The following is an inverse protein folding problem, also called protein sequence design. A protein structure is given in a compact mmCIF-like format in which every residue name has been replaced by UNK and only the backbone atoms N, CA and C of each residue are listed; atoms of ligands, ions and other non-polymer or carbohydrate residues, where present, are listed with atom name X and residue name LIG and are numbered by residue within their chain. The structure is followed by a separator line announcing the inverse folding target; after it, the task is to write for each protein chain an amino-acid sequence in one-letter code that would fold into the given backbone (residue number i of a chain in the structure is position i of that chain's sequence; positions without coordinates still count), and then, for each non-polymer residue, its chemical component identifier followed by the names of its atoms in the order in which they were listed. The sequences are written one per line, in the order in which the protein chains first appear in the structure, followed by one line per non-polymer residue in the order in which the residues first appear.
data_IF_074650863582
#
_entry.id   IF_074650863582
#
_cell.length_a   1.000
_cell.length_b   1.000
_cell.length_c   1.000
_cell.angle_alpha   90.00
_cell.angle_beta   90.00
_cell.angle_gamma   90.00
#
_symmetry.space_group_name_H-M   'P 1'
#
loop_
_entity.id
_entity.type
_entity.pdbx_description
1 polymer ?
#
# COMPACT_ATOMS: atom_id res chain seq x y z
N UNK A 1 20.83 44.92 -12.50
CA UNK A 1 20.14 43.80 -10.96
C UNK A 1 20.89 42.63 -11.38
N UNK A 2 21.19 42.24 -9.87
CA UNK A 2 21.13 40.89 -9.64
C UNK A 2 20.36 39.88 -10.64
N UNK A 3 20.68 39.35 -11.32
CA UNK A 3 19.89 37.97 -12.20
C UNK A 3 19.48 37.03 -10.94
N UNK A 4 18.67 36.71 -10.42
CA UNK A 4 18.10 35.46 -9.52
C UNK A 4 18.03 34.56 -10.27
N UNK A 5 18.11 33.27 -10.05
CA UNK A 5 17.19 32.29 -10.28
C UNK A 5 16.85 31.59 -9.05
N UNK A 6 16.11 30.43 -8.74
CA UNK A 6 15.62 29.67 -7.83
C UNK A 6 15.88 28.34 -7.94
N UNK A 7 16.39 27.97 -6.89
CA UNK A 7 17.13 26.85 -7.02
C UNK A 7 16.41 25.67 -5.90
N UNK A 8 16.57 24.37 -6.21
CA UNK A 8 15.62 23.17 -5.36
C UNK A 8 16.65 23.02 -4.57
N UNK A 9 15.98 22.91 -3.35
CA UNK A 9 16.68 22.72 -2.14
C UNK A 9 17.62 21.27 -1.89
N UNK A 10 17.00 20.14 -2.69
CA UNK A 10 17.56 18.90 -2.59
C UNK A 10 18.70 18.32 -4.02
N UNK A 11 18.10 19.23 -5.36
CA UNK A 11 19.03 19.36 -6.45
C UNK A 11 19.58 20.62 -6.61
N UNK A 12 20.76 21.28 -6.53
CA UNK A 12 21.23 22.24 -6.85
C UNK A 12 21.37 22.42 -8.71
N UNK A 13 20.45 21.59 -9.38
CA UNK A 13 20.75 21.76 -10.89
C UNK A 13 19.60 21.57 -11.51
N UNK A 14 18.29 21.96 -10.11
CA UNK A 14 16.92 22.16 -10.67
C UNK A 14 16.80 23.80 -10.65
N UNK A 15 16.64 24.70 -11.63
CA UNK A 15 17.00 26.19 -11.17
C UNK A 15 16.23 26.56 -12.50
N UNK A 16 15.26 27.47 -11.82
CA UNK A 16 14.23 28.48 -13.10
C UNK A 16 14.31 30.09 -12.48
N UNK A 17 14.06 30.66 -13.46
CA UNK A 17 14.32 32.37 -13.75
C UNK A 17 13.23 32.58 -12.44
N UNK A 18 11.92 31.99 -12.03
CA UNK A 18 10.85 33.00 -11.18
C UNK A 18 10.37 31.83 -10.37
N UNK A 19 9.85 32.14 -9.35
CA UNK A 19 8.87 31.39 -8.21
C UNK A 19 8.30 30.87 -8.73
N UNK A 20 7.62 29.37 -8.47
CA UNK A 20 6.23 28.95 -8.93
C UNK A 20 5.26 29.38 -7.79
N UNK A 21 3.87 29.45 -8.69
CA UNK A 21 2.58 29.49 -7.55
C UNK A 21 2.84 29.04 -6.55
N UNK A 22 2.95 27.92 -6.38
CA UNK A 22 3.20 26.54 -5.47
C UNK A 22 4.51 26.49 -4.24
N UNK A 23 5.24 27.38 -4.93
CA UNK A 23 6.69 27.59 -3.92
C UNK A 23 7.55 26.38 -4.19
N UNK A 24 7.19 25.17 -4.56
CA UNK A 24 8.09 23.66 -5.09
C UNK A 24 8.54 23.79 -6.43
N UNK A 25 9.78 22.81 -6.45
CA UNK A 25 10.69 22.96 -7.21
C UNK A 25 9.79 21.83 -8.60
N UNK A 26 9.25 21.82 -9.83
CA UNK A 26 8.62 21.37 -10.37
C UNK A 26 9.25 20.32 -11.60
N UNK A 27 10.44 19.98 -11.57
CA UNK A 27 11.34 19.02 -12.03
C UNK A 27 11.67 18.17 -10.87
N UNK A 28 11.37 18.51 -9.68
CA UNK A 28 11.42 16.90 -8.42
C UNK A 28 9.72 16.96 -8.85
N UNK A 29 8.18 17.50 -8.41
CA UNK A 29 7.51 17.04 -9.04
C UNK A 29 7.50 16.08 -9.72
N UNK A 30 7.90 16.95 -10.62
CA UNK A 30 7.75 16.11 -11.94
C UNK A 30 8.59 14.46 -12.34
N UNK A 31 9.62 14.28 -11.27
CA UNK A 31 10.16 12.98 -11.27
C UNK A 31 9.47 12.23 -9.66
N UNK A 32 9.01 12.88 -8.54
CA UNK A 32 8.15 12.59 -7.44
C UNK A 32 8.38 13.02 -6.44
N UNK A 33 9.86 13.31 -6.56
CA UNK A 33 10.45 14.58 -5.24
C UNK A 33 9.95 15.39 -4.79
N UNK A 34 9.23 15.76 -3.26
CA UNK A 34 8.87 17.24 -3.09
C UNK A 34 10.01 18.37 -2.17
N UNK A 35 10.42 19.11 -2.78
CA UNK A 35 11.42 19.82 -2.39
C UNK A 35 11.17 21.40 -2.48
N UNK A 36 11.62 22.79 -2.21
CA UNK A 36 11.10 23.24 -2.44
C UNK A 36 12.77 24.62 -3.13
N UNK A 37 11.91 25.85 -3.56
CA UNK A 37 12.99 26.73 -4.37
C UNK A 37 13.68 28.03 -3.29
N UNK A 38 14.94 27.82 -3.78
CA UNK A 38 15.89 29.08 -2.86
C UNK A 38 16.64 29.54 -3.86
N UNK A 39 16.92 30.86 -3.59
CA UNK A 39 17.51 31.44 -4.73
C UNK A 39 18.81 31.78 -4.79
N UNK A 40 19.21 31.27 -5.97
CA UNK A 40 20.90 30.92 -6.39
C UNK A 40 20.71 30.88 -8.05
N UNK A 41 21.99 30.70 -8.69
CA UNK A 41 22.01 31.17 -10.25
C UNK A 41 22.98 29.99 -10.53
N UNK A 42 22.74 30.57 -12.20
CA UNK A 42 23.57 29.60 -13.42
C UNK A 42 23.20 28.18 -13.87
N UNK A 43 23.75 27.47 -15.19
CA UNK A 43 23.27 27.06 -16.10
C UNK A 43 23.96 25.58 -16.70
N UNK A 44 22.95 24.75 -17.65
CA UNK A 44 23.45 23.51 -17.84
C UNK A 44 23.44 22.53 -19.23
N UNK A 45 22.97 21.44 -19.92
CA UNK A 45 23.68 20.64 -20.39
C UNK A 45 23.60 19.92 -21.95
N UNK A 46 23.92 18.28 -21.69
CA UNK A 46 23.28 17.68 -22.95
C UNK A 46 23.61 16.12 -22.78
N UNK A 47 22.57 14.97 -23.73
CA UNK A 47 23.02 13.52 -23.25
C UNK A 47 22.86 12.67 -24.45
N UNK A 48 22.40 10.91 -23.87
CA UNK A 48 21.95 10.21 -24.35
C UNK A 48 22.59 8.92 -25.56
N UNK A 49 21.76 8.17 -26.32
CA UNK A 49 20.60 6.81 -26.61
C UNK A 49 21.30 5.25 -26.77
N UNK A 50 20.99 4.74 -27.45
CA UNK A 50 19.90 3.41 -27.10
C UNK A 50 20.15 1.69 -28.31
N UNK A 51 19.56 0.82 -28.55
CA UNK A 51 18.63 -0.16 -28.24
C UNK A 51 18.67 -1.38 -28.71
N UNK A 52 17.66 -2.82 -28.56
CA UNK A 52 17.39 -4.02 -30.11
C UNK A 52 17.36 -5.49 -29.25
N UNK A 53 16.87 -6.12 -29.68
CA UNK A 53 16.57 -7.93 -29.53
C UNK A 53 16.06 -8.97 -30.75
N UNK A 54 16.51 -10.05 -30.82
CA UNK A 54 15.42 -11.09 -31.34
C UNK A 54 16.02 -12.64 -31.84
N UNK A 55 14.86 -13.94 -31.91
CA UNK A 55 15.22 -14.92 -32.11
C UNK A 55 14.03 -15.86 -32.63
N UNK A 56 13.84 -17.71 -33.07
CA UNK A 56 12.70 -18.23 -32.75
C UNK A 56 12.75 -19.59 -34.14
N UNK A 57 12.00 -20.64 -33.91
CA UNK A 57 11.93 -21.54 -34.58
C UNK A 57 10.47 -22.68 -34.20
N UNK A 58 9.96 -23.83 -34.68
CA UNK A 58 8.45 -24.66 -34.60
C UNK A 58 9.03 -26.21 -35.01
N UNK A 59 7.76 -26.70 -34.44
CA UNK A 59 7.41 -28.87 -34.95
C UNK A 59 5.91 -29.19 -34.52
N UNK A 60 5.95 -30.27 -35.34
CA UNK A 60 4.05 -31.26 -34.70
C UNK A 60 4.23 -32.70 -34.49
N UNK A 61 2.92 -33.11 -34.02
CA UNK A 61 2.98 -34.46 -33.84
C UNK A 61 1.27 -35.23 -33.96
N UNK A 62 1.25 -37.12 -33.59
CA UNK A 62 0.18 -37.91 -34.15
C UNK A 62 -0.52 -38.30 -33.10
N UNK A 63 -1.60 -39.18 -33.66
CA UNK A 63 -2.69 -40.40 -33.32
C UNK A 63 -3.34 -40.14 -31.82
N UNK A 64 -4.24 -40.91 -31.35
CA UNK A 64 -5.03 -41.09 -30.32
C UNK A 64 -5.03 -40.23 -28.97
N UNK A 65 -5.37 -39.68 -29.01
CA UNK A 65 -4.98 -38.74 -27.55
C UNK A 65 -6.45 -38.28 -26.37
N UNK A 66 -6.21 -38.41 -25.32
CA UNK A 66 -7.15 -38.36 -24.32
C UNK A 66 -7.10 -36.53 -23.69
N UNK A 67 -7.80 -35.62 -24.32
CA UNK A 67 -7.54 -34.08 -24.00
C UNK A 67 -8.36 -33.59 -22.97
N UNK A 68 -7.66 -33.00 -21.97
CA UNK A 68 -8.26 -32.85 -21.17
C UNK A 68 -8.88 -30.98 -21.59
N UNK A 69 -9.90 -31.09 -21.70
CA UNK A 69 -10.42 -29.70 -22.27
C UNK A 69 -11.01 -28.26 -21.30
N UNK A 70 -10.99 -28.84 -20.01
CA UNK A 70 -11.07 -27.79 -18.54
C UNK A 70 -10.62 -28.66 -17.83
N UNK A 71 -10.08 -28.33 -16.97
CA UNK A 71 -9.29 -27.18 -16.78
C UNK A 71 -8.20 -26.91 -17.78
N UNK A 72 -7.67 -25.99 -18.41
CA UNK A 72 -6.72 -25.94 -19.42
C UNK A 72 -5.88 -25.56 -18.25
N UNK A 73 -4.16 -25.98 -18.90
CA UNK A 73 -2.86 -26.11 -17.93
C UNK A 73 -2.68 -23.83 -18.04
N UNK A 74 -2.76 -24.33 -16.20
CA UNK A 74 -2.51 -23.19 -15.68
C UNK A 74 -3.86 -22.32 -15.37
N UNK A 75 -4.83 -22.76 -15.57
CA UNK A 75 -6.05 -22.28 -15.14
C UNK A 75 -6.60 -22.26 -13.25
N UNK A 76 -7.02 -20.83 -13.09
CA UNK A 76 -7.09 -20.54 -12.08
C UNK A 76 -8.70 -20.61 -11.47
N UNK A 77 -9.18 -21.15 -10.43
CA UNK A 77 -10.52 -21.11 -9.98
C UNK A 77 -11.05 -20.03 -8.17
N UNK A 78 -11.76 -20.13 -7.72
CA UNK A 78 -11.54 -19.54 -6.82
C UNK A 78 -12.11 -20.92 -5.70
N UNK A 79 -11.87 -19.83 -4.22
CA UNK A 79 -11.66 -21.46 -3.39
C UNK A 79 -13.04 -21.17 -2.63
N UNK A 80 -13.57 -22.87 -3.28
CA UNK A 80 -14.94 -22.98 -2.66
C UNK A 80 -15.67 -22.56 -3.85
N UNK A 81 -15.29 -22.50 -5.39
CA UNK A 81 -15.95 -23.08 -6.50
C UNK A 81 -16.10 -24.65 -6.60
N UNK A 82 -16.33 -25.15 -7.77
CA UNK A 82 -16.43 -26.79 -7.99
C UNK A 82 -15.78 -26.51 -9.72
N UNK A 83 -14.28 -27.14 -10.05
CA UNK A 83 -13.61 -27.59 -10.97
C UNK A 83 -14.34 -28.31 -11.84
N UNK A 84 -14.80 -27.71 -12.92
CA UNK A 84 -15.66 -29.13 -13.84
C UNK A 84 -14.56 -29.47 -14.92
N UNK A 85 -13.91 -30.89 -14.16
CA UNK A 85 -12.91 -31.20 -15.58
C UNK A 85 -13.66 -31.82 -16.45
N UNK A 86 -13.61 -31.28 -18.50
CA UNK A 86 -14.12 -32.13 -18.84
C UNK A 86 -12.97 -32.47 -19.78
N UNK A 87 -13.45 -34.37 -20.28
CA UNK A 87 -12.10 -34.78 -20.81
C UNK A 87 -12.83 -35.17 -22.45
N UNK A 88 -11.84 -35.16 -23.76
CA UNK A 88 -12.97 -35.21 -24.65
C UNK A 88 -11.49 -36.76 -25.92
N UNK A 89 -12.04 -37.55 -26.58
CA UNK A 89 -11.64 -38.75 -27.13
C UNK A 89 -11.55 -38.85 -28.85
N UNK A 90 -9.83 -38.20 -29.22
CA UNK A 90 -9.44 -38.08 -30.50
C UNK A 90 -9.01 -38.99 -31.14
N UNK A 91 -8.81 -39.25 -32.50
CA UNK A 91 -8.38 -40.20 -32.98
C UNK A 91 -9.20 -41.68 -34.00
N UNK A 92 -7.90 -42.24 -34.41
CA UNK A 92 -8.89 -43.40 -34.48
C UNK A 92 -9.70 -44.49 -33.34
N UNK A 93 -10.53 -45.20 -33.60
CA UNK A 93 -10.97 -45.70 -32.58
C UNK A 93 -11.60 -45.49 -31.28
N UNK A 94 -12.04 -44.44 -31.50
CA UNK A 94 -12.40 -43.65 -30.12
C UNK A 94 -13.22 -43.85 -29.38
N UNK A 95 -14.56 -44.42 -30.32
CA UNK A 95 -15.88 -45.13 -29.80
C UNK A 95 -15.44 -46.52 -28.95
N UNK A 96 -14.39 -46.99 -28.62
CA UNK A 96 -14.22 -48.15 -28.16
C UNK A 96 -13.92 -48.08 -26.57
N UNK A 97 -13.92 -47.02 -26.62
CA UNK A 97 -13.83 -46.39 -24.64
C UNK A 97 -15.19 -46.73 -23.55
N UNK A 98 -15.03 -48.00 -22.80
CA UNK A 98 -15.96 -48.29 -22.13
C UNK A 98 -15.63 -47.73 -20.61
N UNK A 99 -14.46 -46.95 -19.78
CA UNK A 99 -14.65 -46.33 -18.58
C UNK A 99 -13.80 -44.86 -18.78
N UNK A 100 -13.77 -44.15 -18.46
CA UNK A 100 -12.91 -43.01 -18.03
C UNK A 100 -13.14 -43.06 -16.63
N UNK A 101 -11.84 -42.40 -15.49
CA UNK A 101 -11.51 -42.45 -14.41
C UNK A 101 -11.07 -40.97 -13.95
N UNK A 102 -10.92 -39.60 -13.73
CA UNK A 102 -10.41 -38.37 -13.57
C UNK A 102 -9.62 -38.49 -12.13
N UNK A 103 -7.90 -38.13 -11.89
CA UNK A 103 -7.84 -38.21 -10.94
C UNK A 103 -7.27 -36.34 -10.28
N UNK A 104 -7.63 -36.34 -9.36
CA UNK A 104 -6.88 -35.08 -9.05
C UNK A 104 -6.00 -35.28 -8.01
N UNK A 105 -4.88 -34.75 -8.22
CA UNK A 105 -3.71 -34.94 -7.11
C UNK A 105 -3.38 -36.36 -6.73
N UNK A 106 -3.74 -37.74 -8.00
CA UNK A 106 -3.11 -38.81 -7.80
C UNK A 106 -4.40 -39.44 -7.35
N UNK A 107 -5.49 -38.60 -6.88
CA UNK A 107 -6.61 -39.40 -5.66
C UNK A 107 -7.67 -38.89 -6.92
N UNK A 108 -8.50 -40.71 -6.95
CA UNK A 108 -9.91 -40.40 -7.96
C UNK A 108 -10.64 -39.66 -7.29
N UNK A 109 -11.35 -39.25 -8.54
CA UNK A 109 -12.62 -38.32 -7.92
C UNK A 109 -13.55 -38.71 -8.32
N UNK A 110 -13.85 -39.33 -9.61
CA UNK A 110 -15.00 -39.81 -10.04
C UNK A 110 -14.56 -40.97 -11.34
N UNK A 111 -15.52 -42.14 -11.48
CA UNK A 111 -15.51 -42.56 -12.97
C UNK A 111 -16.66 -42.15 -13.50
N UNK A 112 -16.74 -42.74 -15.17
CA UNK A 112 -17.81 -42.37 -15.96
C UNK A 112 -17.77 -43.17 -17.24
N UNK A 113 -18.94 -44.05 -17.06
CA UNK A 113 -18.77 -45.29 -18.36
C UNK A 113 -18.75 -44.92 -19.33
N UNK A 114 -19.66 -43.73 -19.58
CA UNK A 114 -20.89 -43.09 -20.73
C UNK A 114 -20.08 -41.68 -21.27
N UNK A 115 -19.94 -40.81 -22.27
CA UNK A 115 -19.96 -39.89 -22.37
C UNK A 115 -21.06 -38.72 -22.48
N UNK A 116 -21.26 -37.32 -22.26
CA UNK A 116 -20.39 -36.78 -22.18
C UNK A 116 -19.22 -37.01 -21.01
N UNK A 117 -17.49 -37.20 -20.85
CA UNK A 117 -16.68 -37.04 -20.06
C UNK A 117 -17.00 -35.79 -19.10
N UNK A 118 -17.42 -35.47 -18.50
CA UNK A 118 -17.70 -34.18 -17.29
C UNK A 118 -17.33 -34.97 -15.65
N UNK A 119 -16.54 -34.46 -14.94
CA UNK A 119 -16.27 -35.08 -13.56
C UNK A 119 -16.30 -33.81 -12.50
N UNK A 120 -17.24 -33.77 -11.84
CA UNK A 120 -17.02 -32.00 -10.57
C UNK A 120 -16.21 -32.26 -9.64
N UNK A 121 -15.00 -31.83 -9.44
CA UNK A 121 -14.39 -31.65 -8.20
C UNK A 121 -14.76 -30.06 -7.65
N UNK A 122 -15.74 -30.73 -6.53
CA UNK A 122 -16.14 -29.84 -5.62
C UNK A 122 -15.10 -29.84 -4.28
N UNK A 123 -15.13 -28.27 -3.81
CA UNK A 123 -14.49 -27.91 -2.59
C UNK A 123 -13.20 -28.25 -2.38
N UNK A 124 -12.45 -27.78 -3.68
CA UNK A 124 -11.09 -28.33 -3.39
C UNK A 124 -10.33 -26.98 -2.41
N UNK A 125 -9.30 -27.29 -2.19
CA UNK A 125 -8.73 -26.48 -1.18
C UNK A 125 -7.75 -25.35 -1.84
N UNK A 126 -7.06 -24.08 -1.22
CA UNK A 126 -6.04 -23.76 -1.45
C UNK A 126 -4.98 -24.18 -1.92
N UNK A 127 -4.39 -23.97 -3.32
CA UNK A 127 -2.89 -24.35 -3.82
C UNK A 127 -3.32 -24.65 -5.13
N UNK A 128 -1.86 -25.42 -5.83
CA UNK A 128 -2.18 -25.77 -7.26
C UNK A 128 -2.27 -26.94 -7.28
N UNK A 129 -2.86 -27.74 -8.40
CA UNK A 129 -3.18 -29.15 -7.81
C UNK A 129 -3.14 -29.67 -9.71
N UNK A 130 -3.31 -30.90 -9.81
CA UNK A 130 -2.69 -32.04 -10.96
C UNK A 130 -4.59 -32.53 -11.31
N UNK A 131 -4.52 -32.20 -12.92
CA UNK A 131 -5.82 -33.14 -12.81
C UNK A 131 -5.17 -34.15 -13.88
N UNK A 132 -5.83 -35.43 -13.81
CA UNK A 132 -5.22 -36.60 -14.88
C UNK A 132 -6.40 -37.59 -15.45
N UNK A 133 -6.65 -37.76 -16.89
CA UNK A 133 -7.78 -38.65 -16.63
C UNK A 133 -7.26 -39.94 -17.61
N UNK A 134 -7.89 -41.22 -17.29
CA UNK A 134 -7.58 -42.52 -17.56
C UNK A 134 -8.68 -42.98 -18.48
N UNK A 135 -8.54 -43.56 -19.56
CA UNK A 135 -9.61 -43.94 -20.61
C UNK A 135 -9.10 -45.55 -20.62
N UNK A 136 -10.25 -46.33 -20.55
CA UNK A 136 -10.23 -47.69 -20.74
C UNK A 136 -10.98 -48.38 -21.91
N UNK A 137 -10.39 -49.15 -22.65
CA UNK A 137 -11.70 -49.46 -23.64
C UNK A 137 -11.94 -50.65 -23.04
N UNK A 138 -12.64 -51.63 -24.39
CA UNK A 138 -13.34 -52.63 -24.42
C UNK A 138 -12.04 -53.71 -24.04
N UNK A 139 -11.35 -53.41 -24.86
CA UNK A 139 -10.10 -54.56 -24.65
C UNK A 139 -9.37 -54.70 -23.48
N UNK A 140 -9.52 -54.08 -22.75
CA UNK A 140 -8.45 -53.18 -21.30
C UNK A 140 -7.69 -52.76 -21.12
N UNK A 141 -7.41 -52.16 -22.69
CA UNK A 141 -6.46 -51.21 -22.92
C UNK A 141 -5.81 -49.48 -22.27
N UNK A 142 -5.47 -49.00 -21.72
CA UNK A 142 -5.16 -48.10 -20.91
C UNK A 142 -4.37 -46.95 -21.98
N UNK A 143 -4.97 -45.86 -22.05
CA UNK A 143 -5.02 -44.27 -22.76
C UNK A 143 -5.15 -43.22 -21.50
N UNK A 144 -3.61 -42.04 -21.39
CA UNK A 144 -4.07 -41.61 -20.43
C UNK A 144 -3.94 -39.91 -21.51
N UNK A 145 -4.56 -38.98 -20.41
CA UNK A 145 -3.90 -37.65 -21.00
C UNK A 145 -2.94 -37.33 -20.49
N UNK A 146 -2.19 -36.07 -20.75
CA UNK A 146 -1.27 -35.47 -20.35
C UNK A 146 -1.65 -34.70 -18.99
N UNK A 147 -0.85 -34.44 -18.24
CA UNK A 147 -1.17 -33.43 -16.44
C UNK A 147 -1.57 -32.66 -16.68
N UNK A 148 -2.40 -31.82 -16.29
CA UNK A 148 -3.31 -30.61 -16.33
C UNK A 148 -2.63 -30.30 -15.24
N UNK A 149 -2.10 -29.16 -14.95
CA UNK A 149 -2.03 -27.99 -13.48
C UNK A 149 -3.05 -27.01 -13.82
N UNK A 150 -3.83 -26.86 -12.69
CA UNK A 150 -4.83 -25.74 -12.38
C UNK A 150 -4.26 -25.08 -10.64
N UNK A 151 -4.70 -24.03 -10.40
CA UNK A 151 -4.87 -24.00 -8.82
C UNK A 151 -6.44 -23.31 -8.59
N UNK A 152 -6.42 -23.66 -7.08
CA UNK A 152 -7.65 -23.07 -6.41
C UNK A 152 -6.94 -21.75 -5.72
N UNK A 153 -7.42 -20.78 -5.80
CA UNK A 153 -6.91 -19.41 -4.54
C UNK A 153 -7.88 -18.79 -4.52
N UNK A 154 -7.72 -18.08 -2.84
CA UNK A 154 -8.84 -17.10 -2.21
C UNK A 154 -8.85 -15.51 -3.28
N UNK A 155 -9.88 -15.64 -4.19
CA UNK A 155 -9.55 -13.68 -4.26
C UNK A 155 -10.32 -13.13 -3.68
N UNK A 156 -9.92 -13.00 -2.20
CA UNK A 156 -9.92 -12.52 -1.80
C UNK A 156 -8.91 -11.25 -0.93
N UNK A 157 -9.25 -9.82 -1.43
CA UNK A 157 -7.79 -9.10 -1.50
C UNK A 157 -7.06 -8.71 -0.36
N UNK A 158 -5.64 -9.05 -0.34
CA UNK A 158 -4.71 -8.74 0.46
C UNK A 158 -5.05 -6.81 0.47
N UNK A 159 -5.59 -6.46 1.71
CA UNK A 159 -5.53 -4.93 1.80
C UNK A 159 -4.64 -4.70 3.12
N UNK A 160 -3.66 -3.56 2.26
CA UNK A 160 -2.71 -2.28 3.35
C UNK A 160 -3.51 -1.23 3.58
N UNK A 161 -3.15 -0.73 4.99
CA UNK A 161 -4.07 0.47 5.69
C UNK A 161 -3.30 1.30 5.99
N UNK A 162 -2.94 2.47 5.74
CA UNK A 162 -2.12 3.89 6.33
C UNK A 162 -3.55 4.59 6.62
N UNK A 163 -3.71 5.04 8.20
CA UNK A 163 -4.01 6.15 8.35
C UNK A 163 -3.38 7.13 8.58
N UNK A 164 -3.80 8.54 8.40
CA UNK A 164 -3.46 9.48 9.19
C UNK A 164 -3.97 10.56 9.78
N UNK A 165 -3.41 10.95 10.51
CA UNK A 165 -3.95 11.64 11.92
C UNK A 165 -3.43 13.21 11.28
N UNK A 166 -4.12 14.45 10.77
CA UNK A 166 -3.80 15.46 10.31
C UNK A 166 -3.97 16.59 11.27
N UNK A 167 -3.40 17.10 11.64
CA UNK A 167 -3.28 17.92 12.53
C UNK A 167 -3.84 19.42 11.80
N UNK A 168 -4.80 20.00 12.18
CA UNK A 168 -5.29 21.32 11.72
C UNK A 168 -5.77 22.14 12.49
N UNK A 169 -5.05 22.38 14.16
CA UNK A 169 -5.38 23.53 14.56
C UNK A 169 -4.86 24.73 14.07
N UNK A 170 -4.95 25.94 14.64
CA UNK A 170 -5.10 27.09 14.33
C UNK A 170 -3.39 27.36 13.96
N UNK A 171 -2.50 26.79 14.68
CA UNK A 171 -0.98 26.93 14.67
C UNK A 171 -0.20 26.72 13.54
N UNK A 172 -1.25 25.30 12.71
CA UNK A 172 -0.85 24.82 11.46
C UNK A 172 -1.09 25.83 10.18
N UNK A 173 -1.81 27.22 10.70
CA UNK A 173 -1.73 28.10 9.18
C UNK A 173 -0.59 28.92 9.27
N UNK A 174 0.15 28.77 10.51
CA UNK A 174 1.19 29.72 10.50
C UNK A 174 2.21 28.84 9.47
N UNK A 175 3.61 30.30 9.29
CA UNK A 175 4.61 29.50 8.27
C UNK A 175 5.46 28.60 9.00
N UNK A 176 6.10 27.39 8.04
CA UNK A 176 6.67 26.02 8.19
C UNK A 176 7.89 25.99 9.07
N UNK A 177 8.56 27.15 8.04
CA UNK A 177 9.67 27.48 9.02
C UNK A 177 10.09 29.17 8.87
N UNK A 178 11.02 29.42 9.65
CA UNK A 178 11.29 31.50 9.90
C UNK A 178 11.85 31.45 8.26
N UNK A 179 10.84 32.61 7.40
CA UNK A 179 11.16 33.01 6.39
C UNK A 179 10.00 31.93 5.29
N UNK A 180 9.69 31.16 5.47
CA UNK A 180 9.02 30.26 4.72
C UNK A 180 7.65 30.83 4.04
N UNK A 181 7.62 30.83 2.65
CA UNK A 181 6.22 31.32 2.28
C UNK A 181 5.28 30.21 2.41
N UNK A 182 5.55 28.90 3.11
CA UNK A 182 4.81 28.25 3.00
C UNK A 182 4.36 28.23 4.24
N UNK A 183 2.81 27.55 4.54
CA UNK A 183 2.12 27.27 5.79
C UNK A 183 2.27 25.93 6.23
N UNK A 184 2.44 25.43 8.09
CA UNK A 184 2.40 23.98 8.14
C UNK A 184 2.02 23.61 7.76
N UNK A 185 0.48 23.72 7.18
CA UNK A 185 -0.75 23.08 6.64
C UNK A 185 -0.61 22.87 5.34
N UNK A 186 -0.23 23.81 4.41
CA UNK A 186 0.17 23.63 2.94
C UNK A 186 1.18 22.98 2.65
N UNK A 187 2.75 22.93 3.52
CA UNK A 187 3.55 21.82 3.24
C UNK A 187 3.16 20.37 3.62
N UNK A 188 2.24 20.15 4.82
CA UNK A 188 2.08 18.81 4.80
C UNK A 188 0.87 18.26 3.88
N UNK A 189 -0.03 19.10 3.71
CA UNK A 189 -0.96 18.56 2.14
C UNK A 189 -0.15 18.63 1.05
N UNK A 190 0.66 19.25 0.94
CA UNK A 190 1.26 18.64 -0.45
C UNK A 190 2.58 17.87 -0.07
N UNK A 191 2.96 17.43 0.48
CA UNK A 191 3.66 15.68 0.94
C UNK A 191 2.84 15.07 1.60
N UNK A 192 1.61 15.07 1.57
CA UNK A 192 1.02 14.07 1.36
C UNK A 192 0.27 13.50 0.19
N UNK A 193 0.01 14.41 -0.19
CA UNK A 193 -0.29 14.12 -1.61
C UNK A 193 0.46 13.56 -2.63
N UNK A 194 1.76 13.89 -2.73
CA UNK A 194 2.93 13.96 -3.62
C UNK A 194 3.53 12.11 -3.00
N UNK A 195 3.17 12.17 -1.57
CA UNK A 195 4.02 10.79 -0.74
C UNK A 195 2.89 9.56 -1.21
N UNK A 196 1.54 10.22 -1.40
CA UNK A 196 0.39 8.94 -1.61
C UNK A 196 0.78 8.73 -3.55
N UNK A 197 1.04 9.70 -4.11
CA UNK A 197 1.08 8.86 -5.39
C UNK A 197 1.94 8.88 -5.69
N UNK A 198 3.25 8.76 -5.53
CA UNK A 198 4.56 8.16 -5.27
C UNK A 198 4.34 6.72 -5.55
N UNK A 199 3.43 6.28 -5.08
CA UNK A 199 2.89 4.59 -4.70
C UNK A 199 2.28 4.44 -5.97
N UNK A 200 1.90 5.09 -6.98
CA UNK A 200 1.11 4.62 -8.41
C UNK A 200 2.85 3.46 -9.00
N UNK A 201 3.25 3.47 -8.74
CA UNK A 201 4.39 1.97 -9.02
C UNK A 201 4.29 0.90 -8.46
N UNK A 202 3.29 0.65 -7.11
CA UNK A 202 2.99 -0.18 -6.43
C UNK A 202 2.14 -1.67 -7.33
N UNK A 203 2.43 -2.37 -7.40
CA UNK A 203 1.62 -3.64 -8.15
C UNK A 203 0.38 -3.89 -7.36
N UNK A 204 0.64 -3.37 -6.03
CA UNK A 204 -0.27 -3.49 -5.38
C UNK A 204 -1.37 -2.16 -4.69
N UNK A 205 -0.56 -1.22 -5.76
CA UNK A 205 -1.39 0.59 -5.63
C UNK A 205 -3.54 0.29 -5.44
N UNK A 206 -4.23 -0.46 -5.84
CA UNK A 206 -5.34 -1.45 -5.66
C UNK A 206 -5.81 -1.92 -4.40
N UNK A 207 -4.76 -2.43 -3.78
CA UNK A 207 -5.16 -3.08 -2.37
C UNK A 207 -4.18 -2.49 -1.03
N UNK A 208 -3.71 -0.95 -1.54
CA UNK A 208 -2.96 -0.11 -0.55
C UNK A 208 -4.13 1.62 -0.16
N UNK A 209 -4.91 1.20 0.60
CA UNK A 209 -5.86 2.15 1.16
C UNK A 209 -4.92 2.75 2.03
N UNK A 210 -5.26 4.71 1.94
CA UNK A 210 -4.96 5.34 2.54
C UNK A 210 -6.20 5.95 3.26
N UNK A 211 -6.39 5.94 4.74
CA UNK A 211 -7.53 6.85 5.01
C UNK A 211 -6.77 8.23 5.81
N UNK A 212 -7.43 9.38 5.69
CA UNK A 212 -7.13 10.75 6.54
C UNK A 212 -8.23 11.09 7.37
N UNK A 213 -8.02 11.50 8.41
CA UNK A 213 -8.28 12.04 9.37
C UNK A 213 -8.07 13.60 9.76
N UNK A 214 -8.56 14.63 9.84
CA UNK A 214 -8.89 15.91 10.34
C UNK A 214 -8.82 16.14 11.97
N UNK A 215 -8.01 16.51 12.19
CA UNK A 215 -8.30 17.01 14.27
C UNK A 215 -7.85 18.44 14.30
N UNK A 216 -8.56 19.00 14.82
CA UNK A 216 -8.76 20.32 15.79
C UNK A 216 -9.25 19.90 17.19
N UNK A 217 -10.05 20.57 17.67
CA UNK A 217 -10.45 20.19 18.95
C UNK A 217 -12.43 19.05 18.71
N UNK A 218 -11.96 18.56 17.15
CA UNK A 218 -12.69 18.04 16.56
C UNK A 218 -11.91 16.44 16.35
N UNK A 219 -12.50 15.71 15.57
CA UNK A 219 -12.08 14.73 14.42
C UNK A 219 -12.85 14.47 13.33
N UNK A 220 -12.94 14.76 12.28
CA UNK A 220 -13.37 14.27 10.81
C UNK A 220 -12.56 13.01 9.91
N UNK A 221 -13.13 12.09 9.15
CA UNK A 221 -12.88 11.66 8.56
C UNK A 221 -12.88 12.22 6.52
N UNK A 222 -11.49 12.56 6.18
CA UNK A 222 -11.42 13.44 5.25
C UNK A 222 -11.66 12.77 3.82
N UNK A 223 -11.74 11.75 3.94
CA UNK A 223 -11.31 10.50 3.15
C UNK A 223 -11.29 9.35 3.65
N UNK A 224 -11.26 8.18 2.92
CA UNK A 224 -10.94 6.26 2.80
C UNK A 224 -10.89 5.81 1.76
N UNK A 225 -10.01 5.38 1.42
CA UNK A 225 -10.13 5.01 -0.39
C UNK A 225 -8.38 4.71 -0.63
N UNK A 226 -8.14 3.57 -2.05
CA UNK A 226 -7.22 3.01 -2.69
C UNK A 226 -6.10 4.35 -3.32
N UNK A 227 -5.06 4.29 -3.16
CA UNK A 227 -3.96 4.84 -3.99
C UNK A 227 -4.02 4.57 -5.46
N UNK A 228 -4.58 3.85 -6.12
CA UNK A 228 -5.33 3.80 -7.59
C UNK A 228 -6.49 4.47 -7.70
N UNK A 229 -7.16 4.74 -6.72
CA UNK A 229 -8.53 5.31 -7.10
C UNK A 229 -8.41 6.63 -6.82
N UNK A 230 -7.44 7.06 -5.73
CA UNK A 230 -7.51 8.75 -5.45
C UNK A 230 -6.35 9.15 -6.91
N UNK A 231 -5.30 8.12 -7.37
CA UNK A 231 -4.98 8.53 -9.02
C UNK A 231 -5.55 9.40 -9.85
N UNK A 232 -6.64 8.32 -10.01
CA UNK A 232 -7.47 8.17 -10.62
C UNK A 232 -8.66 9.31 -10.99
N UNK A 233 -9.14 10.01 -9.19
CA UNK A 233 -10.05 10.56 -8.71
C UNK A 233 -9.61 12.12 -9.50
N UNK A 234 -7.94 12.24 -9.55
CA UNK A 234 -7.69 13.71 -9.48
C UNK A 234 -6.73 13.72 -11.01
N UNK A 235 -7.41 12.60 -11.89
CA UNK A 235 -6.55 12.99 -12.89
C UNK A 235 -4.98 12.57 -13.18
N UNK A 236 -4.41 11.94 -11.99
CA UNK A 236 -3.06 11.48 -11.51
C UNK A 236 -2.23 12.92 -11.31
N UNK A 237 -2.73 14.13 -11.37
CA UNK A 237 -2.32 15.22 -11.03
C UNK A 237 -2.41 15.57 -9.06
N UNK A 238 -1.35 15.55 -8.39
CA UNK A 238 -1.37 15.51 -7.06
C UNK A 238 -1.60 16.67 -6.22
N UNK A 239 -1.91 18.00 -7.50
CA UNK A 239 -1.84 19.39 -7.19
C UNK A 239 -2.94 19.58 -6.72
N UNK A 240 -3.94 18.83 -7.53
CA UNK A 240 -5.02 18.98 -7.43
C UNK A 240 -5.73 18.26 -6.13
N UNK A 241 -5.26 16.85 -5.33
CA UNK A 241 -4.93 16.73 -4.35
C UNK A 241 -4.99 17.30 -3.14
N UNK A 242 -3.23 17.82 -3.42
CA UNK A 242 -2.94 18.82 -2.48
C UNK A 242 -4.09 19.60 -1.93
N UNK A 243 -4.36 20.54 -3.05
CA UNK A 243 -5.42 21.28 -2.75
C UNK A 243 -6.55 20.93 -2.13
N UNK A 244 -7.05 19.76 -2.22
CA UNK A 244 -8.54 19.31 -1.61
C UNK A 244 -8.03 18.55 -0.45
N UNK A 245 -6.65 18.03 0.07
CA UNK A 245 -6.58 17.85 1.49
C UNK A 245 -5.71 19.74 2.41
N UNK A 246 -5.57 20.54 1.45
CA UNK A 246 -5.66 21.49 2.02
C UNK A 246 -6.66 22.29 2.95
N UNK A 247 -7.79 22.10 1.51
CA UNK A 247 -9.44 22.83 1.30
C UNK A 247 -10.34 22.75 2.51
N UNK A 248 -9.41 21.02 2.90
CA UNK A 248 -10.16 20.27 4.01
C UNK A 248 -9.89 20.75 5.25
N UNK A 249 -8.71 20.52 5.52
CA UNK A 249 -7.76 21.44 6.77
C UNK A 249 -8.17 22.31 7.00
N UNK A 250 -8.06 23.32 6.17
CA UNK A 250 -8.62 24.88 6.99
C UNK A 250 -9.94 25.13 6.67
N UNK A 251 -10.29 24.00 7.12
CA UNK A 251 -11.92 24.02 7.37
C UNK A 251 -12.14 23.68 9.62
N UNK A 252 -10.98 23.16 9.64
CA UNK A 252 -10.65 22.89 11.09
C UNK A 252 -9.46 23.78 11.48
N UNK A 253 -9.20 24.96 12.34
CA UNK A 253 -8.33 25.74 13.30
C UNK A 253 -8.79 26.10 14.77
N UNK A 254 -9.01 25.03 15.15
CA UNK A 254 -9.14 25.20 16.75
C UNK A 254 -7.95 24.96 17.75
N UNK A 255 -8.46 24.41 18.46
CA UNK A 255 -7.33 24.12 19.43
C UNK A 255 -7.01 22.47 18.96
N UNK A 256 -5.36 21.72 19.53
CA UNK A 256 -4.98 20.58 19.36
C UNK A 256 -5.28 19.28 20.18
N UNK A 257 -6.38 18.79 19.70
CA UNK A 257 -7.04 17.37 20.70
C UNK A 257 -6.01 16.43 20.13
N UNK A 258 -5.43 16.09 20.80
CA UNK A 258 -4.05 15.24 20.10
C UNK A 258 -4.86 13.64 20.89
N UNK A 259 -5.50 13.28 21.79
CA UNK A 259 -6.30 12.50 22.63
C UNK A 259 -7.28 11.81 21.91
N UNK A 260 -8.15 12.60 21.05
CA UNK A 260 -9.43 12.66 20.27
C UNK A 260 -8.85 11.92 18.93
N UNK A 261 -8.22 12.28 18.46
CA UNK A 261 -7.23 11.87 17.12
C UNK A 261 -6.68 10.47 17.23
N UNK A 262 -5.90 10.46 18.18
CA UNK A 262 -5.45 8.92 18.72
C UNK A 262 -7.27 7.81 19.35
N UNK A 263 -7.62 8.28 19.61
CA UNK A 263 -8.82 7.62 20.15
C UNK A 263 -9.66 6.81 18.78
N UNK A 264 -9.68 8.21 17.70
CA UNK A 264 -10.55 8.13 16.75
C UNK A 264 -9.61 6.73 15.42
N UNK A 265 -8.51 7.53 15.44
CA UNK A 265 -7.38 6.34 14.81
C UNK A 265 -7.89 5.06 15.44
N UNK A 266 -7.42 4.80 16.59
CA UNK A 266 -7.51 3.51 17.25
C UNK A 266 -9.01 2.86 17.34
N UNK A 267 -10.05 3.46 17.20
CA UNK A 267 -10.97 2.64 16.90
C UNK A 267 -11.56 2.26 15.20
N UNK A 268 -10.87 2.98 14.23
CA UNK A 268 -10.60 3.15 13.44
C UNK A 268 -10.46 1.50 13.02
N UNK A 269 -8.88 1.60 13.33
CA UNK A 269 -7.93 0.38 13.32
C UNK A 269 -8.20 -0.95 13.91
N UNK A 270 -8.72 -0.85 14.82
CA UNK A 270 -9.35 -2.13 15.39
C UNK A 270 -10.74 -2.26 14.89
N UNK A 271 -11.87 -1.88 13.96
CA UNK A 271 -12.44 -1.94 13.19
C UNK A 271 -12.37 -2.50 11.91
N UNK A 272 -10.88 -1.89 11.47
CA UNK A 272 -10.46 -2.31 10.74
C UNK A 272 -10.02 -3.94 10.21
N UNK A 273 -9.32 -4.44 11.66
CA UNK A 273 -8.14 -5.50 11.74
C UNK A 273 -9.52 -6.68 12.24
N UNK A 274 -10.70 -6.09 12.85
CA UNK A 274 -11.94 -6.89 13.14
C UNK A 274 -12.76 -7.30 12.10
N UNK A 275 -12.71 -6.17 10.92
CA UNK A 275 -13.48 -6.26 9.64
C UNK A 275 -14.84 -5.75 10.10
N UNK A 276 -14.50 -5.13 10.93
CA UNK A 276 -16.06 -4.27 11.24
C UNK A 276 -16.36 -2.57 10.63
N UNK A 277 -15.56 -2.22 10.14
CA UNK A 277 -15.62 -0.81 9.60
C UNK A 277 -16.75 -0.43 8.54
N UNK A 278 -17.61 0.12 8.93
CA UNK A 278 -18.85 0.19 8.57
C UNK A 278 -18.69 1.35 6.60
N UNK A 279 -19.46 0.49 5.99
CA UNK A 279 -19.54 1.69 4.86
C UNK A 279 -18.06 1.42 3.78
N UNK A 280 -17.27 0.50 4.45
CA UNK A 280 -15.71 0.26 3.93
C UNK A 280 -16.07 -0.38 2.50
N UNK A 281 -15.29 -0.05 1.22
CA UNK A 281 -15.53 -0.44 -0.19
C UNK A 281 -15.48 -2.39 -0.24
N UNK A 282 -14.72 -2.95 0.67
CA UNK A 282 -14.39 -3.80 0.55
C UNK A 282 -15.31 -4.61 1.80
N UNK A 283 -16.72 -5.84 1.59
CA UNK A 283 -17.34 -6.92 2.18
C UNK A 283 -15.98 -7.50 3.05
N UNK A 284 -15.46 -8.31 1.98
CA UNK A 284 -14.60 -9.43 2.36
C UNK A 284 -13.34 -9.19 2.11
N UNK A 285 -12.07 -9.09 3.15
CA UNK A 285 -10.79 -9.12 2.63
C UNK A 285 -10.14 -9.32 3.55
N UNK A 286 -8.38 -9.80 3.46
CA UNK A 286 -7.73 -10.25 4.25
C UNK A 286 -6.61 -9.28 4.67
N UNK A 287 -6.33 -9.18 6.01
CA UNK A 287 -4.85 -7.32 6.27
C UNK A 287 -3.86 -8.35 5.48
N UNK A 288 -3.32 -7.75 4.74
CA UNK A 288 -2.06 -7.41 4.17
C UNK A 288 -0.67 -7.89 5.58
N UNK A 289 -0.05 -8.88 5.04
CA UNK A 289 1.06 -9.35 6.15
C UNK A 289 2.07 -9.12 5.58
N UNK A 290 2.89 -7.90 6.72
CA UNK A 290 4.56 -8.35 6.45
C UNK A 290 5.61 -8.77 7.43
N UNK A 291 6.01 -9.19 6.36
CA UNK A 291 7.21 -9.84 7.35
C UNK A 291 8.38 -8.93 7.76
N UNK A 292 9.10 -8.90 9.22
CA UNK A 292 10.31 -7.67 9.60
C UNK A 292 10.68 -8.50 10.26
N UNK A 293 12.24 -8.56 10.11
CA UNK A 293 13.34 -8.85 11.15
C UNK A 293 13.66 -7.68 12.41
N UNK A 294 13.15 -8.06 13.27
CA UNK A 294 12.98 -7.15 14.48
C UNK A 294 14.58 -7.14 15.27
N UNK A 295 15.26 -6.13 16.06
CA UNK A 295 16.12 -5.78 16.44
C UNK A 295 17.08 -6.48 16.83
N UNK A 296 16.23 -7.84 17.16
CA UNK A 296 16.96 -8.92 18.71
C UNK A 296 17.19 -10.49 17.58
N UNK A 297 16.89 -9.82 16.12
CA UNK A 297 17.09 -10.90 15.01
C UNK A 297 16.24 -11.79 14.79
N UNK A 298 15.05 -11.59 15.53
CA UNK A 298 14.01 -12.36 15.53
C UNK A 298 13.19 -12.46 14.53
N UNK A 299 12.38 -13.04 13.53
CA UNK A 299 11.16 -12.41 12.42
C UNK A 299 9.87 -12.48 12.87
N UNK A 300 9.34 -11.40 12.82
CA UNK A 300 7.79 -11.80 13.20
C UNK A 300 7.02 -11.05 11.58
N UNK A 301 5.59 -11.54 11.45
CA UNK A 301 4.55 -11.21 10.67
C UNK A 301 3.88 -9.87 11.31
N UNK A 302 3.60 -8.39 10.85
CA UNK A 302 2.86 -7.60 11.26
C UNK A 302 1.44 -7.22 10.35
N UNK A 303 0.58 -6.70 10.76
CA UNK A 303 -0.24 -6.01 9.77
C UNK A 303 0.67 -4.89 8.97
N UNK A 304 0.63 -4.98 7.70
CA UNK A 304 0.73 -4.04 6.71
C UNK A 304 -0.33 -2.69 7.06
N UNK A 305 -0.60 -2.24 8.32
CA UNK A 305 -1.29 -1.16 8.84
C UNK A 305 -0.45 -0.40 9.98
N UNK A 306 -0.12 1.27 9.68
CA UNK A 306 0.51 2.00 10.31
C UNK A 306 -0.79 3.19 10.52
N UNK A 307 -0.17 3.86 11.42
CA UNK A 307 -0.78 5.32 11.88
C UNK A 307 -0.02 6.34 11.87
N UNK A 308 0.35 7.53 10.99
CA UNK A 308 0.92 8.79 11.38
C UNK A 308 0.15 9.61 11.63
N UNK A 309 0.50 10.10 12.95
CA UNK A 309 0.47 11.36 13.25
C UNK A 309 1.27 12.51 13.52
N UNK A 310 0.41 13.65 12.53
CA UNK A 310 1.43 14.72 12.76
C UNK A 310 1.02 16.20 13.25
N UNK A 311 1.38 17.06 13.99
CA UNK A 311 0.88 18.26 14.60
C UNK A 311 2.29 18.71 15.01
N UNK A 312 2.03 20.55 15.26
CA UNK A 312 2.97 21.77 15.54
C UNK A 312 2.91 21.88 16.99
N UNK A 313 1.57 21.46 17.86
CA UNK A 313 1.15 22.11 18.77
C UNK A 313 1.60 21.88 20.11
N UNK A 314 0.69 22.00 21.23
CA UNK A 314 0.73 20.58 22.67
C UNK A 314 -0.64 20.69 22.88
N UNK A 315 -0.58 19.40 23.65
CA UNK A 315 -1.98 18.68 23.41
C UNK A 315 -2.98 19.76 24.44
N UNK A 316 -4.03 19.89 24.04
CA UNK A 316 -5.02 20.41 24.58
C UNK A 316 -6.66 19.63 24.19
N UNK A 317 -7.55 19.21 25.62
CA UNK A 317 -8.76 18.84 25.16
C UNK A 317 -9.89 20.29 24.81
N UNK A 318 -10.59 19.76 24.70
CA UNK A 318 -12.03 20.31 24.33
C UNK A 318 -12.51 21.76 24.80
N UNK A 319 -11.81 22.02 26.52
CA UNK A 319 -12.05 22.82 27.72
C UNK A 319 -10.86 23.60 27.42
N UNK A 320 -9.97 23.51 26.31
CA UNK A 320 -8.68 23.86 26.69
C UNK A 320 -7.29 23.77 28.21
N UNK A 321 -7.80 22.61 28.30
CA UNK A 321 -6.78 21.96 29.62
C UNK A 321 -5.72 21.22 29.15
N UNK A 322 -4.62 21.40 29.73
CA UNK A 322 -3.20 20.93 29.07
C UNK A 322 -3.28 19.32 30.17
N UNK A 323 -4.74 18.53 28.88
CA UNK A 323 -3.98 17.09 29.66
C UNK A 323 -3.63 16.09 28.46
N UNK A 324 -2.61 15.30 28.74
CA UNK A 324 -2.27 14.33 27.70
C UNK A 324 -2.29 13.04 28.24
N UNK A 325 -3.46 11.91 27.57
CA UNK A 325 -4.14 10.55 27.91
C UNK A 325 -2.73 9.58 27.22
N UNK A 326 -2.59 8.89 27.86
CA UNK A 326 -1.64 7.75 27.26
C UNK A 326 -1.46 7.10 26.45
N UNK A 327 -1.11 6.90 25.05
CA UNK A 327 -1.66 5.86 23.63
C UNK A 327 -2.19 5.16 24.30
N UNK A 328 -3.18 4.84 23.18
CA UNK A 328 -4.28 3.64 22.98
C UNK A 328 -3.95 2.75 23.04
N UNK A 329 -3.22 2.88 21.75
CA UNK A 329 -2.80 1.48 20.95
C UNK A 329 -1.75 0.51 22.13
N UNK A 330 -0.80 1.45 23.03
CA UNK A 330 -0.18 0.76 24.22
C UNK A 330 -1.06 0.28 25.20
N UNK A 331 -1.96 1.32 25.81
CA UNK A 331 -2.43 0.86 26.38
C UNK A 331 -4.01 -0.26 26.41
N UNK A 332 -4.31 -0.52 25.28
CA UNK A 332 -5.36 -1.73 24.74
C UNK A 332 -5.18 -2.28 23.77
N UNK A 333 -3.46 -3.08 24.05
CA UNK A 333 -3.11 -3.93 22.62
C UNK A 333 -4.50 -4.56 21.66
N UNK A 334 -4.17 -3.88 20.54
CA UNK A 334 -5.44 -4.90 19.41
C UNK A 334 -4.72 -5.96 19.32
N UNK A 335 -5.96 -7.00 19.26
CA UNK A 335 -5.53 -8.61 18.60
C UNK A 335 -4.88 -9.17 17.22
N UNK A 336 -3.75 -9.34 16.94
CA UNK A 336 -3.34 -9.56 15.68
C UNK A 336 -2.32 -8.82 15.26
N UNK A 337 -2.31 -7.51 16.03
CA UNK A 337 -1.14 -6.40 15.39
C UNK A 337 0.45 -5.79 16.08
N UNK A 338 0.00 -6.78 17.07
CA UNK A 338 1.81 -7.71 17.52
C UNK A 338 2.59 -6.72 17.58
N UNK A 339 2.32 -5.14 17.29
CA UNK A 339 3.83 -4.25 17.78
C UNK A 339 2.82 -2.78 17.72
N UNK A 340 3.29 -1.63 18.08
CA UNK A 340 2.85 -0.62 18.34
C UNK A 340 2.61 0.40 16.78
N UNK A 341 1.77 0.95 16.16
CA UNK A 341 1.98 1.00 14.86
C UNK A 341 1.82 2.80 14.62
N UNK A 342 2.02 3.13 15.62
CA UNK A 342 2.03 4.56 15.72
C UNK A 342 3.11 4.96 15.70
N UNK A 343 3.42 6.15 14.44
CA UNK A 343 4.02 7.15 14.14
C UNK A 343 3.43 8.49 14.52
N UNK A 344 4.87 9.50 15.11
CA UNK A 344 5.06 10.59 14.52
C UNK A 344 5.67 11.74 13.85
N UNK A 345 4.96 12.72 13.86
CA UNK A 345 5.88 13.76 13.01
C UNK A 345 5.87 14.96 13.73
N UNK A 346 6.43 15.50 13.99
CA UNK A 346 6.39 17.37 15.18
C UNK A 346 6.95 18.37 13.87
N UNK A 347 6.38 19.61 13.85
CA UNK A 347 6.97 20.64 13.14
C UNK A 347 7.37 21.64 14.27
N UNK A 348 8.79 21.92 14.50
CA UNK A 348 8.77 23.19 15.89
C UNK A 348 10.43 22.59 16.15
N UNK A 349 10.51 23.26 17.20
CA UNK A 349 12.32 22.33 17.97
C UNK A 349 12.01 21.64 18.86
N UNK A 350 12.91 20.70 19.15
CA UNK A 350 13.65 19.81 19.72
C UNK A 350 12.53 20.22 21.62
N UNK A 351 12.92 21.37 21.88
CA UNK A 351 13.13 21.46 23.23
C UNK A 351 11.59 22.52 23.22
N UNK A 352 10.56 21.65 22.35
CA UNK A 352 9.01 22.53 22.61
C UNK A 352 8.60 21.49 23.55
N UNK A 353 7.30 21.97 24.57
CA UNK A 353 6.66 20.92 24.96
C UNK A 353 5.63 19.92 24.28
N UNK A 354 5.11 20.30 23.39
CA UNK A 354 4.49 19.28 22.43
C UNK A 354 5.17 18.60 21.72
N UNK A 355 6.81 18.67 21.32
CA UNK A 355 7.63 17.71 20.90
C UNK A 355 7.45 16.36 21.59
N UNK A 356 7.49 17.19 23.48
CA UNK A 356 8.26 16.10 24.20
C UNK A 356 6.74 15.09 24.63
N UNK A 357 6.10 15.95 24.65
CA UNK A 357 4.42 15.24 24.57
C UNK A 357 3.97 14.15 23.49
N UNK A 358 4.21 14.16 22.20
CA UNK A 358 4.39 13.40 21.29
C UNK A 358 5.71 12.34 21.48
N UNK A 359 6.38 12.89 21.43
CA UNK A 359 7.79 11.86 21.65
C UNK A 359 7.08 10.86 22.81
N UNK A 360 6.85 11.42 23.97
CA UNK A 360 6.06 10.34 25.15
C UNK A 360 5.12 9.01 25.08
N UNK A 361 4.30 9.66 23.58
CA UNK A 361 2.96 8.88 23.29
C UNK A 361 3.56 7.36 22.82
N UNK A 362 4.79 8.04 22.06
CA UNK A 362 5.55 6.64 20.56
C UNK A 362 6.02 5.34 21.10
N UNK A 363 5.92 4.23 20.43
CA UNK A 363 6.77 3.33 21.00
C UNK A 363 8.28 3.45 20.00
N UNK A 364 9.51 2.64 20.14
CA UNK A 364 10.01 1.94 19.97
C UNK A 364 10.24 1.59 18.10
N UNK A 365 10.39 1.82 17.58
CA UNK A 365 10.60 1.03 16.02
C UNK A 365 11.20 -0.49 16.14
N UNK A 366 10.82 -1.58 15.94
CA UNK A 366 10.76 -2.77 16.02
C UNK A 366 12.06 -3.44 15.31
N UNK A 367 12.63 -2.57 14.31
CA UNK A 367 13.85 -3.17 13.61
C UNK A 367 15.28 -2.19 14.03
N UNK A 368 15.05 -0.89 14.48
CA UNK A 368 15.94 -0.02 14.77
C UNK A 368 15.90 -0.14 16.67
N UNK A 369 15.32 -0.31 17.33
CA UNK A 369 14.87 0.16 18.62
C UNK A 369 15.19 1.34 19.42
N UNK A 370 14.84 2.53 17.86
CA UNK A 370 14.21 3.91 18.64
C UNK A 370 13.37 4.36 18.47
N UNK A 371 12.66 5.65 19.10
CA UNK A 371 11.14 5.91 18.69
C UNK A 371 10.64 6.23 17.56
N UNK A 372 9.61 6.12 17.41
CA UNK A 372 8.51 5.74 15.74
C UNK A 372 8.74 7.53 15.67
N UNK A 373 9.49 8.15 15.46
CA UNK A 373 9.46 9.95 15.39
C UNK A 373 10.40 10.75 14.25
N UNK A 374 9.78 11.49 14.19
CA UNK A 374 10.44 12.47 12.91
C UNK A 374 10.18 14.14 13.86
N UNK A 375 11.50 14.73 13.35
CA UNK A 375 11.40 16.33 13.62
C UNK A 375 11.51 16.96 12.55
N UNK A 376 10.60 18.32 12.09
CA UNK A 376 10.77 19.05 11.08
C UNK A 376 10.81 20.22 11.80
N UNK A 377 12.16 20.92 12.07
CA UNK A 377 13.05 21.92 13.00
C UNK A 377 13.34 22.84 11.40
N UNK A 378 14.08 21.58 10.65
CA UNK A 378 15.21 22.48 9.66
C UNK A 378 14.08 21.65 8.26
N UNK A 379 14.19 23.17 7.14
CA UNK A 379 13.54 22.81 6.09
C UNK A 379 14.23 21.67 4.89
N UNK A 380 15.58 21.36 5.05
CA UNK A 380 16.69 20.29 4.65
C UNK A 380 15.56 19.02 5.05
N UNK A 381 14.79 18.83 6.26
CA UNK A 381 14.20 17.48 6.40
C UNK A 381 12.69 17.49 5.48
N UNK A 382 12.40 18.37 5.44
CA UNK A 382 11.12 18.47 4.38
C UNK A 382 11.06 16.95 3.56
N UNK A 383 12.41 17.01 2.70
CA UNK A 383 12.43 15.74 1.55
C UNK A 383 12.20 14.50 2.10
N UNK A 384 12.25 14.08 3.73
CA UNK A 384 12.05 12.64 4.03
C UNK A 384 10.50 13.25 4.23
N UNK A 385 9.97 13.90 4.12
CA UNK A 385 8.27 14.16 4.83
C UNK A 385 7.57 13.05 3.63
N UNK A 386 7.32 13.26 2.90
CA UNK A 386 6.70 12.54 1.54
C UNK A 386 6.64 10.96 1.95
N UNK A 387 8.21 10.51 2.05
CA UNK A 387 7.94 8.86 2.21
C UNK A 387 7.85 8.47 3.86
N UNK A 388 6.81 9.50 4.95
CA UNK A 388 6.09 8.98 6.03
C UNK A 388 5.01 8.65 5.27
N UNK A 389 4.42 9.23 4.62
CA UNK A 389 2.92 9.10 3.85
C UNK A 389 3.18 7.99 2.50
N UNK A 390 4.08 7.32 2.37
CA UNK A 390 4.63 6.06 1.45
C UNK A 390 4.08 4.51 2.50
N UNK A 391 3.70 4.82 3.62
CA UNK A 391 3.35 3.46 4.33
C UNK A 391 2.71 2.45 4.15
N UNK A 392 1.83 2.93 3.25
CA UNK A 392 0.55 1.73 2.63
C UNK A 392 1.60 0.72 1.70
N UNK A 393 2.65 0.92 1.42
CA UNK A 393 3.76 0.20 0.11
C UNK A 393 3.68 -0.66 1.06
N UNK A 394 4.13 -1.11 1.92
CA UNK A 394 5.05 -2.60 3.12
C UNK A 394 6.74 -1.92 2.61
N UNK A 395 6.91 -0.71 2.47
CA UNK A 395 8.20 -0.11 2.45
C UNK A 395 8.50 0.45 4.26
N UNK A 396 9.01 -0.61 4.40
CA UNK A 396 9.56 -0.02 6.31
C UNK A 396 9.57 1.14 6.68
N UNK A 397 8.48 2.00 7.02
CA UNK A 397 8.82 3.29 7.84
C UNK A 397 9.02 3.62 8.82
N UNK A 398 9.31 3.02 10.17
CA UNK A 398 8.67 3.35 11.47
C UNK A 398 9.56 3.94 12.09
N UNK A 399 10.81 4.81 11.55
CA UNK A 399 11.73 5.50 11.96
C UNK A 399 12.90 6.38 11.28
N UNK A 400 13.71 7.33 11.22
CA UNK A 400 14.23 7.60 10.19
C UNK A 400 15.19 6.74 9.72
N UNK A 401 15.56 5.73 10.21
CA UNK A 401 16.57 4.88 10.13
C UNK A 401 16.79 3.83 9.20
N UNK A 402 14.83 3.63 8.95
CA UNK A 402 14.27 2.87 8.42
C UNK A 402 14.14 3.46 6.84
N UNK A 403 13.71 4.92 6.73
CA UNK A 403 13.85 5.75 5.36
C UNK A 403 14.57 5.75 4.96
N UNK A 404 16.29 6.30 5.82
CA UNK A 404 17.66 6.37 5.34
C UNK A 404 18.16 4.88 4.55
N UNK A 405 17.43 3.66 4.31
CA UNK A 405 17.83 2.67 3.67
C UNK A 405 16.70 2.43 3.05
N UNK A 406 15.85 3.19 2.18
CA UNK A 406 15.39 3.16 1.20
C UNK A 406 15.56 4.33 0.70
N UNK A 407 15.89 5.59 0.88
CA UNK A 407 17.22 6.71 0.53
C UNK A 407 18.54 5.92 -0.34
N UNK A 408 18.37 4.88 -0.34
CA UNK A 408 20.02 4.51 -0.83
C UNK A 408 19.36 3.38 -1.55
N UNK A 409 18.33 3.31 -1.78
CA UNK A 409 17.99 1.64 -3.52
C UNK A 409 17.42 2.22 -4.60
#
# INVERSE_FOLDING_TARGET
MPVYKYICSSEPTHVYDELTEDGFCPLCMDSGEVSILLKQLTHSPGPSLRDSQGNGVDSHMPRIAINIESPTNGANYDLGSNVSVRASVSGTNRNDIKKMVCFVDNKNIAELNHGPFTFAYSRGLEGEHTARVVAYTTSGEKYESDIVSFSIRSDVPEIGMSVLLMDASASMTEPAFKESPLTKMRLVATSAASGIFDLERLKTNANAYVAAFKFDDRVELMFVDTVANLLKKYDNDFRKFANYIYDELYKFQQGTDINKALQKGYSFINKFLQKQLPEFPVQKYKVMMQRILKFDTTSAFIPNTRVLIYTDGMQYDANSEKILLPNPFKQRPIEDLNHDILIGAFFGQEGDDGCSELKSLLSNCPIHNVPQFFLFDDPTKIGNMKFLFRMASGASGFCPKCLEKQLKQ
#
